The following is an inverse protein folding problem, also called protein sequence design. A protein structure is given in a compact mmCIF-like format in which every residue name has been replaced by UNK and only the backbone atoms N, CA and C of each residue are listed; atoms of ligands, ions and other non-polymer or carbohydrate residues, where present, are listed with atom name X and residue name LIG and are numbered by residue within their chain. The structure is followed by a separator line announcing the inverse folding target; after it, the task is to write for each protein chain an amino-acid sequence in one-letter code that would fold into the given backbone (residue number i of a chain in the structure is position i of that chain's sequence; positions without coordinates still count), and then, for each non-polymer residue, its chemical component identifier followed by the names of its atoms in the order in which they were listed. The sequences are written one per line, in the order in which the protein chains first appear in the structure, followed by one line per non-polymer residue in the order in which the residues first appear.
data_IF_586353658285
#
_entry.id   IF_586353658285
#
_cell.length_a   1.000
_cell.length_b   1.000
_cell.length_c   1.000
_cell.angle_alpha   90.00
_cell.angle_beta   90.00
_cell.angle_gamma   90.00
#
_symmetry.space_group_name_H-M   'P 1'
#
loop_
_entity.id
_entity.type
_entity.pdbx_description
1 polymer ?
#
# COMPACT_ATOMS: atom_id res chain seq x y z
N UNK A 1 23.06 -14.39 14.90
CA UNK A 1 23.59 -14.57 14.19
C UNK A 1 22.68 -13.43 12.78
N UNK A 2 23.18 -12.34 12.83
CA UNK A 2 21.85 -11.18 11.65
C UNK A 2 22.22 -11.24 10.32
N UNK A 3 21.45 -12.11 9.66
CA UNK A 3 21.44 -12.36 8.33
C UNK A 3 21.21 -11.66 7.46
N UNK A 4 22.35 -11.14 6.92
CA UNK A 4 21.88 -9.68 6.03
C UNK A 4 21.77 -9.91 4.52
N UNK A 5 20.78 -9.56 4.33
CA UNK A 5 19.93 -9.86 2.73
C UNK A 5 20.38 -8.94 2.11
N UNK A 6 20.27 -9.07 0.46
CA UNK A 6 20.84 -8.45 -0.31
C UNK A 6 19.14 -7.83 -0.81
N UNK A 7 19.07 -6.62 -1.48
CA UNK A 7 17.96 -5.44 -2.10
C UNK A 7 16.58 -6.58 -2.54
N UNK A 8 17.37 -7.35 -3.52
CA UNK A 8 16.23 -8.17 -3.95
C UNK A 8 15.64 -9.20 -3.05
N UNK A 9 15.95 -9.77 -2.28
CA UNK A 9 15.52 -10.36 -1.40
C UNK A 9 14.60 -9.17 -0.44
N UNK A 10 15.21 -8.22 0.01
CA UNK A 10 14.43 -7.23 1.08
C UNK A 10 13.12 -6.69 0.11
N UNK A 11 13.08 -6.65 -1.19
CA UNK A 11 12.39 -6.40 -2.09
C UNK A 11 10.62 -7.32 -1.91
N UNK A 12 11.53 -8.56 -1.78
CA UNK A 12 10.27 -9.52 -2.06
C UNK A 12 9.42 -10.10 -0.68
N UNK A 13 10.35 -9.75 0.27
CA UNK A 13 9.88 -9.80 1.67
C UNK A 13 8.66 -8.88 2.09
N UNK A 14 9.19 -7.23 1.72
CA UNK A 14 8.27 -5.98 1.64
C UNK A 14 7.07 -6.12 0.62
N UNK A 15 7.29 -7.07 -0.42
CA UNK A 15 6.12 -6.83 -1.21
C UNK A 15 6.23 -5.24 -2.20
N UNK A 16 7.58 -5.06 -2.14
CA UNK A 16 8.00 -4.29 -3.05
C UNK A 16 8.75 -4.11 -4.00
N UNK A 17 8.93 -2.78 -5.19
CA UNK A 17 10.13 -2.94 -6.02
C UNK A 17 11.09 -2.67 -5.54
N UNK A 18 12.38 -2.94 -6.20
CA UNK A 18 13.55 -2.45 -5.89
C UNK A 18 13.95 -1.13 -5.98
N UNK A 19 13.51 -1.10 -6.70
CA UNK A 19 13.71 0.98 -7.12
C UNK A 19 12.64 1.62 -5.87
N UNK A 20 11.46 1.05 -5.16
CA UNK A 20 10.68 1.58 -4.31
C UNK A 20 11.93 1.63 -2.54
N UNK A 21 12.37 0.63 -2.90
CA UNK A 21 13.68 0.48 -1.37
C UNK A 21 15.05 1.62 -1.92
N UNK A 22 14.95 1.93 -2.85
CA UNK A 22 16.51 3.13 -3.11
C UNK A 22 15.45 4.28 -3.11
N UNK A 23 14.35 4.74 -3.60
CA UNK A 23 13.84 6.06 -3.04
C UNK A 23 13.22 6.11 -1.74
N UNK A 24 13.17 5.10 -0.39
CA UNK A 24 12.69 4.93 0.51
C UNK A 24 14.59 5.18 1.61
N UNK A 25 15.40 4.57 0.46
CA UNK A 25 17.08 5.07 1.02
C UNK A 25 17.34 6.45 0.88
N UNK A 26 17.19 7.10 -0.24
CA UNK A 26 17.37 8.65 -1.05
C UNK A 26 16.34 9.77 -0.10
N UNK A 27 14.89 9.53 0.37
CA UNK A 27 14.35 9.83 1.15
C UNK A 27 14.32 9.27 2.65
N UNK A 28 15.50 8.73 2.88
CA UNK A 28 15.62 8.49 4.71
C UNK A 28 14.46 8.08 5.25
N UNK A 29 13.53 7.08 4.60
CA UNK A 29 12.08 6.34 4.89
C UNK A 29 13.06 5.19 5.44
N UNK A 30 14.27 4.27 4.70
CA UNK A 30 14.50 3.13 5.35
C UNK A 30 15.87 3.58 4.98
N UNK A 31 16.95 3.33 5.43
CA UNK A 31 18.32 2.94 5.15
C UNK A 31 18.68 1.29 5.03
N UNK A 32 19.90 0.67 4.36
CA UNK A 32 20.49 -0.35 4.37
C UNK A 32 21.07 -0.34 5.61
N UNK A 33 21.03 -1.64 6.29
CA UNK A 33 22.26 -1.15 7.16
C UNK A 33 24.00 -1.50 7.34
N UNK A 34 23.83 -2.12 5.69
CA UNK A 34 25.49 -1.95 5.27
C UNK A 34 25.19 -1.77 3.65
N UNK A 35 26.58 -0.87 3.62
CA UNK A 35 26.42 -0.68 1.81
C UNK A 35 28.12 -1.30 1.52
N UNK A 36 27.55 -2.22 0.61
CA UNK A 36 29.43 -3.12 0.28
C UNK A 36 30.55 -2.57 -0.16
N UNK A 37 31.33 -2.83 -0.33
CA UNK A 37 32.16 -1.60 -1.52
C UNK A 37 31.95 -1.02 -2.87
N UNK A 38 31.06 -2.51 -3.28
CA UNK A 38 30.54 -2.04 -4.57
C UNK A 38 29.38 -1.61 -4.39
N UNK A 39 28.86 -0.67 -3.67
CA UNK A 39 27.40 0.35 -3.78
C UNK A 39 26.34 -0.88 -3.45
N UNK A 40 26.45 -2.09 -3.04
CA UNK A 40 25.04 -2.67 -3.10
C UNK A 40 24.69 -2.70 -1.24
N UNK A 41 23.39 -2.33 -1.32
CA UNK A 41 22.36 -2.24 0.05
C UNK A 41 22.58 -3.81 0.28
N UNK A 42 22.59 -3.92 1.48
CA UNK A 42 22.56 -4.93 2.72
C UNK A 42 21.14 -4.73 3.54
N UNK A 43 20.64 -5.41 4.09
CA UNK A 43 19.60 -5.20 5.13
C UNK A 43 19.08 -6.10 5.98
N UNK A 44 19.27 -6.32 7.48
CA UNK A 44 19.03 -7.40 8.36
C UNK A 44 17.41 -7.52 8.05
N UNK A 45 16.96 -8.71 8.22
CA UNK A 45 15.43 -9.59 8.35
C UNK A 45 14.79 -7.88 9.54
N UNK A 46 15.19 -8.00 10.25
CA UNK A 46 14.85 -7.30 11.76
C UNK A 46 14.15 -6.18 11.33
N UNK A 47 15.59 -4.88 10.69
CA UNK A 47 15.42 -3.90 10.60
C UNK A 47 14.31 -3.85 9.27
N UNK A 48 13.81 -4.89 8.49
CA UNK A 48 12.75 -5.13 7.31
C UNK A 48 11.55 -4.71 7.86
N UNK A 49 11.33 -6.19 9.26
CA UNK A 49 10.21 -6.41 9.59
C UNK A 49 9.41 -5.36 10.40
N UNK A 50 10.59 -4.25 11.03
CA UNK A 50 10.22 -3.01 11.64
C UNK A 50 9.58 -1.65 10.55
N UNK A 51 9.94 -1.62 9.42
CA UNK A 51 9.54 -0.69 8.77
C UNK A 51 7.83 -0.72 8.69
N UNK A 52 6.99 -2.01 8.39
CA UNK A 52 5.68 -1.95 8.11
C UNK A 52 5.16 -1.04 9.60
N UNK A 53 5.84 -1.25 10.57
CA UNK A 53 4.96 -0.80 11.96
C UNK A 53 5.38 0.70 11.88
N UNK A 54 6.29 1.49 11.03
CA UNK A 54 6.75 2.85 11.17
C UNK A 54 6.37 3.46 9.94
N UNK A 55 5.40 2.28 8.87
CA UNK A 55 4.53 3.61 8.28
C UNK A 55 3.65 4.16 8.99
N UNK A 56 4.04 5.58 9.06
CA UNK A 56 3.20 6.56 9.69
C UNK A 56 2.40 6.81 8.24
N UNK A 57 0.99 6.37 8.21
CA UNK A 57 0.31 6.71 7.44
C UNK A 57 -0.04 8.33 8.25
N UNK A 58 -0.12 9.61 7.23
CA UNK A 58 -0.23 10.89 7.76
C UNK A 58 -1.48 10.77 8.78
N UNK A 59 -0.98 11.63 9.80
CA UNK A 59 -2.38 12.15 10.63
C UNK A 59 -2.69 12.89 10.09
N UNK A 60 -3.03 13.45 9.49
CA UNK A 60 -3.60 14.18 8.62
C UNK A 60 -5.26 14.48 9.28
N UNK A 61 -6.09 14.82 9.51
CA UNK A 61 -7.51 14.89 9.67
C UNK A 61 -8.43 14.67 8.62
N UNK A 62 -7.55 13.88 7.21
CA UNK A 62 -8.58 13.54 6.25
C UNK A 62 -8.77 12.24 6.46
N UNK A 63 -10.05 12.20 5.69
CA UNK A 63 -10.40 10.31 5.39
C UNK A 63 -9.40 10.05 4.56
N UNK A 64 -9.32 8.51 4.63
CA UNK A 64 -8.75 7.88 3.86
C UNK A 64 -10.16 7.39 3.29
N UNK A 65 -9.44 7.67 1.41
CA UNK A 65 -10.88 6.98 0.78
C UNK A 65 -10.83 5.17 0.36
N UNK A 66 -11.40 4.33 0.47
CA UNK A 66 -11.39 3.12 0.28
C UNK A 66 -12.64 2.76 -0.82
N UNK A 67 -11.85 2.88 -2.36
CA UNK A 67 -12.61 2.87 -3.77
C UNK A 67 -12.78 0.98 -4.55
N UNK A 68 -13.76 0.87 -4.60
CA UNK A 68 -14.17 -1.10 -5.33
C UNK A 68 -15.22 -0.09 -6.21
N UNK A 69 -14.74 -1.30 -7.23
CA UNK A 69 -15.49 -0.87 -8.93
C UNK A 69 -15.46 -2.44 -9.48
N UNK A 70 -16.84 -2.51 -9.34
CA UNK A 70 -16.94 -3.91 -11.05
C UNK A 70 -17.63 -3.53 -11.83
N UNK A 71 -17.31 -4.21 -13.23
CA UNK A 71 -18.09 -3.94 -14.16
C UNK A 71 -19.10 -4.40 -14.69
N UNK A 72 -19.34 -5.57 -14.43
CA UNK A 72 -20.79 -5.81 -14.90
C UNK A 72 -22.01 -6.08 -12.78
N UNK A 73 -23.11 -5.94 -13.52
CA UNK A 73 -24.29 -6.75 -12.75
C UNK A 73 -23.87 -7.62 -12.14
N UNK A 74 -23.40 -8.47 -12.58
CA UNK A 74 -23.08 -10.45 -12.13
C UNK A 74 -21.82 -10.37 -11.45
N UNK A 75 -21.02 -8.98 -11.42
CA UNK A 75 -20.36 -9.23 -10.24
C UNK A 75 -20.34 -8.62 -9.02
N UNK A 76 -21.62 -8.00 -8.74
CA UNK A 76 -21.86 -7.16 -7.22
C UNK A 76 -22.15 -8.19 -6.21
N UNK A 77 -21.61 -9.53 -5.76
CA UNK A 77 -21.16 -10.28 -4.91
C UNK A 77 -19.65 -9.99 -4.86
N UNK A 78 -19.05 -9.84 -5.92
CA UNK A 78 -17.79 -9.77 -5.81
C UNK A 78 -17.20 -8.44 -5.38
N UNK A 79 -18.36 -7.10 -5.69
CA UNK A 79 -18.23 -5.75 -5.22
C UNK A 79 -18.11 -5.62 -3.91
N UNK A 80 -19.26 -6.14 -2.73
CA UNK A 80 -19.50 -7.09 -1.93
C UNK A 80 -18.60 -7.16 -1.15
N UNK A 81 -17.76 -8.31 -1.47
CA UNK A 81 -16.72 -8.98 -0.79
C UNK A 81 -15.12 -7.71 -0.60
N UNK A 82 -14.99 -7.32 -2.18
CA UNK A 82 -13.94 -6.75 -2.05
C UNK A 82 -14.37 -5.20 -1.06
N UNK A 83 -15.58 -4.57 -0.67
CA UNK A 83 -15.90 -3.77 0.18
C UNK A 83 -15.43 -4.01 1.77
N UNK A 84 -15.98 -5.22 1.67
CA UNK A 84 -15.51 -5.83 3.15
C UNK A 84 -14.15 -6.05 3.78
N UNK A 85 -13.16 -6.64 2.55
CA UNK A 85 -12.09 -6.90 2.51
C UNK A 85 -11.23 -5.13 2.48
N UNK A 86 -11.57 -4.39 2.08
CA UNK A 86 -11.17 -2.98 2.88
C UNK A 86 -11.39 -2.43 4.07
N UNK A 87 -12.55 -2.50 3.79
CA UNK A 87 -13.15 -1.63 5.23
C UNK A 87 -12.60 -3.14 6.61
N UNK A 88 -12.36 -3.83 6.84
CA UNK A 88 -11.50 -4.75 7.19
C UNK A 88 -9.75 -4.17 8.05
N UNK A 89 -9.15 -3.77 6.39
CA UNK A 89 -7.95 -3.19 6.61
C UNK A 89 -8.19 -1.55 6.96
N UNK A 90 -8.93 -0.73 6.73
CA UNK A 90 -9.35 0.18 7.21
C UNK A 90 -8.94 0.41 8.86
N UNK A 91 -9.87 -0.39 9.09
CA UNK A 91 -10.35 -1.11 10.24
C UNK A 91 -9.51 -1.04 11.32
N UNK A 92 -8.48 -2.22 10.65
CA UNK A 92 -7.23 -2.91 11.19
C UNK A 92 -6.34 -1.44 11.63
N UNK A 93 -5.73 -0.74 10.36
CA UNK A 93 -5.31 0.26 10.81
C UNK A 93 -5.39 1.12 11.12
N UNK A 94 -6.79 1.37 11.90
CA UNK A 94 -6.94 2.78 12.60
C UNK A 94 -7.52 3.97 12.07
N UNK A 95 -7.79 3.96 10.39
CA UNK A 95 -7.94 5.15 9.48
C UNK A 95 -9.31 5.69 10.12
N UNK A 96 -9.37 6.87 9.94
CA UNK A 96 -10.57 7.25 9.78
C UNK A 96 -10.70 7.44 8.01
N UNK A 97 -11.55 6.67 7.57
CA UNK A 97 -12.14 6.05 6.54
C UNK A 97 -13.30 6.23 5.98
N UNK A 98 -13.78 6.26 4.43
CA UNK A 98 -14.80 6.32 3.71
C UNK A 98 -14.88 5.30 2.67
N UNK A 99 -16.07 4.48 2.85
CA UNK A 99 -16.20 3.75 1.32
C UNK A 99 -16.89 4.21 0.29
N UNK A 100 -15.99 4.33 -1.07
CA UNK A 100 -17.19 4.81 -2.45
C UNK A 100 -16.97 3.40 -3.45
N UNK A 101 -18.14 2.82 -3.88
CA UNK A 101 -18.11 1.95 -4.28
C UNK A 101 -18.89 2.04 -6.13
N UNK A 102 -18.51 1.52 -7.12
CA UNK A 102 -19.16 1.63 -8.42
C UNK A 102 -19.48 0.84 -8.69
N UNK A 103 -20.68 1.02 -9.57
CA UNK A 103 -21.34 -0.12 -11.31
C UNK A 103 -21.33 -0.20 -11.88
N UNK A 104 -20.56 -0.53 -13.29
CA UNK A 104 -21.09 -0.69 -14.50
C UNK A 104 -19.81 -0.81 -15.47
N UNK A 105 -20.27 -1.09 -16.57
CA UNK A 105 -19.64 -1.42 -17.72
C UNK A 105 -18.87 0.33 -18.72
N UNK A 106 -17.51 0.05 -19.32
CA UNK A 106 -17.22 1.19 -19.87
C UNK A 106 -16.73 2.30 -18.72
N UNK A 107 -15.74 3.06 -19.19
CA UNK A 107 -15.44 4.15 -18.75
C UNK A 107 -16.30 5.52 -18.92
N UNK A 108 -17.09 5.71 -17.73
CA UNK A 108 -17.75 6.92 -17.38
C UNK A 108 -17.30 7.90 -16.22
N UNK A 109 -17.10 8.81 -16.87
CA UNK A 109 -16.45 9.99 -15.73
C UNK A 109 -17.50 10.91 -14.79
N UNK A 110 -18.19 10.15 -15.02
CA UNK A 110 -19.68 11.30 -14.15
C UNK A 110 -20.47 10.33 -13.80
N UNK A 111 -19.98 9.18 -13.42
CA UNK A 111 -19.96 8.16 -12.06
C UNK A 111 -20.01 8.57 -10.97
N UNK A 112 -21.35 8.65 -9.87
CA UNK A 112 -21.50 9.02 -8.66
C UNK A 112 -20.45 8.52 -7.86
N UNK A 113 -19.64 7.49 -7.95
CA UNK A 113 -18.44 7.19 -7.20
C UNK A 113 -17.33 7.60 -7.52
N UNK A 114 -16.86 8.07 -8.36
CA UNK A 114 -15.94 8.36 -9.07
C UNK A 114 -15.83 10.15 -9.18
N UNK A 115 -16.78 10.77 -9.23
CA UNK A 115 -17.12 12.19 -9.04
C UNK A 115 -17.14 12.15 -7.59
N UNK A 116 -17.21 11.81 -6.31
CA UNK A 116 -17.23 11.82 -5.03
C UNK A 116 -15.54 11.65 -4.61
N UNK A 117 -14.92 10.49 -5.51
CA UNK A 117 -13.55 10.49 -5.40
C UNK A 117 -12.60 11.70 -5.64
N UNK A 118 -13.18 11.98 -6.91
CA UNK A 118 -12.56 13.64 -7.04
C UNK A 118 -12.48 14.76 -6.63
N UNK A 119 -13.35 15.12 -6.07
CA UNK A 119 -14.17 16.54 -4.97
C UNK A 119 -14.16 16.10 -3.74
#
# INVERSE_FOLDING_TARGET
MNKLIAIGQASKILGVTIQTLRNWDKQGLLKPDEITKGGSRRYKLESLKNINKNIKFNTDNLKTIAYARVSSSDQKDDLIRQVQVLELYCAKAGFNYEVIQDLGSGMNYYKKGLIKLLI
#
